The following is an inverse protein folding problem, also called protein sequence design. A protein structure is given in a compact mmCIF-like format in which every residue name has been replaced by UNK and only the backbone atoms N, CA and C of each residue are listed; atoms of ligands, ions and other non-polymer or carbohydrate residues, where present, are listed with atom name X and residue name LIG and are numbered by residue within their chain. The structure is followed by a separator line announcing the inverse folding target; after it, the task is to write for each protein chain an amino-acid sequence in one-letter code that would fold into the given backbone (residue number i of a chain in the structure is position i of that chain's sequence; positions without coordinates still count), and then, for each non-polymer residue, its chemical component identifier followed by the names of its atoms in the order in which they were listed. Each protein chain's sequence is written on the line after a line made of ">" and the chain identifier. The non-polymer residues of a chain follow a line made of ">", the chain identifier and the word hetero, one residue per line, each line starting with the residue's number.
data_IF_331622164908
#
_entry.id   IF_331622164908
#
_cell.length_a   1.000
_cell.length_b   1.000
_cell.length_c   1.000
_cell.angle_alpha   90.00
_cell.angle_beta   90.00
_cell.angle_gamma   90.00
#
_symmetry.space_group_name_H-M   'P 1'
#
loop_
_entity.id
_entity.type
_entity.pdbx_description
1 polymer ?
#
# COMPACT_ATOMS: atom_id res chain seq x y z
N UNK A 1 -8.61 -61.65 48.36
CA UNK A 1 -8.77 -60.98 47.17
C UNK A 1 -8.53 -59.98 47.34
N UNK A 2 -7.38 -59.43 46.35
CA UNK A 2 -6.41 -58.23 46.26
C UNK A 2 -7.34 -57.06 45.13
N UNK A 3 -7.50 -55.93 45.11
CA UNK A 3 -7.76 -54.58 44.20
C UNK A 3 -6.38 -54.37 43.53
N UNK A 4 -6.56 -54.48 41.97
CA UNK A 4 -5.77 -53.60 41.17
C UNK A 4 -5.44 -52.64 41.18
N UNK A 5 -4.55 -51.58 41.34
CA UNK A 5 -4.38 -50.08 40.84
C UNK A 5 -4.45 -49.84 39.48
N UNK A 6 -5.50 -49.33 38.67
CA UNK A 6 -4.81 -48.66 37.05
C UNK A 6 -4.07 -47.62 37.21
N UNK A 7 -2.84 -47.57 36.68
CA UNK A 7 -2.00 -46.84 36.43
C UNK A 7 -2.05 -46.19 34.75
N UNK A 8 -2.86 -44.95 35.41
CA UNK A 8 -3.16 -43.90 33.80
C UNK A 8 -1.90 -43.32 33.48
N UNK A 9 -1.47 -43.50 32.28
CA UNK A 9 -0.35 -42.92 31.88
C UNK A 9 -0.90 -41.74 30.87
N UNK A 10 -0.77 -40.30 31.66
CA UNK A 10 -1.14 -39.48 30.98
C UNK A 10 -0.25 -38.94 29.67
N UNK A 11 -0.39 -39.29 28.80
CA UNK A 11 0.38 -38.62 27.59
C UNK A 11 0.46 -37.11 27.28
N UNK A 12 1.59 -36.35 27.50
CA UNK A 12 1.78 -35.29 27.63
C UNK A 12 2.04 -34.82 25.80
N UNK A 13 0.87 -34.36 24.93
CA UNK A 13 1.19 -33.80 24.40
C UNK A 13 2.12 -32.80 23.92
N UNK A 14 2.99 -32.84 23.08
CA UNK A 14 3.96 -31.91 22.95
C UNK A 14 3.44 -31.50 21.68
N UNK A 15 3.09 -29.98 22.10
CA UNK A 15 2.57 -28.81 20.78
C UNK A 15 3.88 -28.64 20.16
N UNK A 16 4.17 -28.75 18.88
CA UNK A 16 4.81 -28.63 17.92
C UNK A 16 5.07 -26.88 17.85
N UNK A 17 6.02 -26.87 18.61
CA UNK A 17 6.13 -24.99 18.08
C UNK A 17 6.65 -24.76 16.75
N UNK A 18 5.60 -24.88 15.25
CA UNK A 18 5.86 -24.52 14.93
C UNK A 18 6.59 -22.84 14.50
N UNK A 19 8.10 -23.02 13.50
CA UNK A 19 8.43 -21.48 13.40
C UNK A 19 7.29 -20.62 12.89
N UNK A 20 7.10 -19.81 14.18
CA UNK A 20 6.54 -18.51 13.01
C UNK A 20 7.51 -17.84 12.46
N UNK A 21 7.61 -18.13 10.90
CA UNK A 21 8.36 -17.17 9.90
C UNK A 21 8.86 -15.40 10.55
N UNK A 22 9.95 -15.51 10.46
CA UNK A 22 9.99 -13.99 10.63
C UNK A 22 9.28 -12.61 9.59
N UNK A 23 8.63 -12.02 10.10
CA UNK A 23 7.32 -11.05 9.73
C UNK A 23 8.10 -10.21 8.86
N UNK A 24 8.64 -9.43 9.74
CA UNK A 24 10.03 -8.02 9.14
C UNK A 24 11.04 -8.55 9.54
N UNK A 25 12.06 -8.45 8.85
CA UNK A 25 13.82 -8.83 8.82
C UNK A 25 14.45 -7.86 8.10
N UNK A 26 14.93 -6.86 8.89
CA UNK A 26 15.88 -5.50 8.48
C UNK A 26 16.78 -6.39 7.64
N UNK A 27 17.41 -5.76 6.88
CA UNK A 27 18.41 -6.28 5.99
C UNK A 27 20.14 -6.10 6.00
N UNK A 28 19.80 -4.46 7.49
CA UNK A 28 21.53 -4.84 8.15
C UNK A 28 21.75 -2.91 7.55
N UNK A 29 21.30 -2.92 5.64
CA UNK A 29 21.31 -1.63 5.32
C UNK A 29 21.34 -0.50 5.51
N UNK A 30 20.46 -0.23 6.84
CA UNK A 30 19.61 0.64 7.48
C UNK A 30 20.13 0.87 8.61
N UNK A 31 19.86 1.49 9.45
CA UNK A 31 19.68 1.47 11.43
C UNK A 31 18.10 1.15 11.71
N UNK A 32 17.66 0.13 10.86
CA UNK A 32 16.59 -0.24 11.40
C UNK A 32 16.53 -1.55 12.22
N UNK A 33 15.66 -1.77 12.84
CA UNK A 33 15.63 -2.65 13.74
C UNK A 33 14.03 -3.39 14.07
N UNK A 34 13.85 -4.64 14.11
CA UNK A 34 12.68 -5.35 14.65
C UNK A 34 12.71 -6.10 15.37
N UNK A 35 11.72 -5.84 16.08
CA UNK A 35 11.67 -6.73 17.65
C UNK A 35 10.25 -7.27 18.02
N UNK A 36 10.23 -8.70 17.83
CA UNK A 36 9.24 -9.45 18.16
C UNK A 36 8.38 -10.18 19.29
N UNK A 37 7.16 -8.89 20.02
CA UNK A 37 6.66 -9.86 20.93
C UNK A 37 6.50 -11.46 21.23
N UNK A 38 6.11 -11.50 22.77
CA UNK A 38 5.76 -13.33 22.60
C UNK A 38 4.20 -13.61 21.82
N UNK A 39 3.43 -12.67 21.51
CA UNK A 39 1.85 -12.07 21.08
C UNK A 39 2.01 -12.53 19.32
N UNK A 40 3.35 -12.38 18.74
CA UNK A 40 3.74 -12.12 17.13
C UNK A 40 3.61 -10.87 16.53
N UNK A 41 3.65 -9.81 17.60
CA UNK A 41 3.34 -8.32 16.98
C UNK A 41 4.19 -7.92 16.82
N UNK A 42 4.97 -6.86 15.85
CA UNK A 42 6.14 -6.56 15.75
C UNK A 42 6.50 -5.15 15.68
N UNK A 43 7.53 -4.65 16.80
CA UNK A 43 7.82 -3.20 16.85
C UNK A 43 9.12 -3.25 15.72
N UNK A 44 9.28 -2.34 14.71
CA UNK A 44 10.09 -1.45 14.24
C UNK A 44 10.34 -0.56 15.12
N UNK A 45 11.86 -0.13 15.44
CA UNK A 45 12.42 0.90 15.42
C UNK A 45 13.30 1.53 14.60
N UNK A 46 12.12 2.31 13.41
CA UNK A 46 12.73 2.97 12.01
C UNK A 46 14.14 3.41 12.44
N UNK A 47 14.87 3.59 11.28
CA UNK A 47 15.85 4.48 11.14
C UNK A 47 15.91 5.82 11.42
N UNK A 48 17.13 6.56 11.96
CA UNK A 48 17.33 8.02 11.76
C UNK A 48 16.62 8.71 10.45
N UNK A 49 16.11 10.24 10.61
CA UNK A 49 15.70 10.96 8.85
C UNK A 49 16.85 11.14 8.56
N UNK A 50 17.13 10.79 7.12
CA UNK A 50 17.93 10.95 6.51
C UNK A 50 18.42 12.41 5.99
N UNK A 51 17.06 12.46 5.58
CA UNK A 51 16.70 14.20 4.68
C UNK A 51 15.20 14.58 4.61
N UNK A 52 14.71 15.67 4.87
CA UNK A 52 13.51 16.01 4.44
C UNK A 52 12.35 15.29 5.07
N UNK A 53 12.90 14.58 6.47
CA UNK A 53 11.56 13.73 7.30
C UNK A 53 11.58 11.99 6.86
N UNK A 54 12.59 11.89 5.74
CA UNK A 54 12.53 10.88 5.19
C UNK A 54 13.15 9.68 6.40
N UNK A 55 12.18 8.67 6.95
CA UNK A 55 12.95 7.51 7.43
C UNK A 55 13.24 6.01 6.50
N UNK A 56 14.93 5.81 6.08
CA UNK A 56 14.24 5.09 4.95
C UNK A 56 14.53 3.54 5.72
N UNK A 57 13.71 2.82 5.98
CA UNK A 57 13.88 1.00 6.71
C UNK A 57 14.02 0.52 5.41
N UNK A 58 15.16 -0.53 5.67
CA UNK A 58 15.71 -1.96 4.43
C UNK A 58 15.15 -2.93 5.41
N UNK A 59 14.23 -4.36 4.45
CA UNK A 59 14.27 -5.55 4.73
C UNK A 59 14.74 -6.46 3.52
N UNK A 60 14.92 -7.30 4.47
CA UNK A 60 14.49 -8.52 2.98
C UNK A 60 13.47 -9.12 3.42
N UNK A 61 12.59 -8.83 4.44
CA UNK A 61 11.02 -9.54 4.53
C UNK A 61 10.47 -8.34 4.86
N UNK A 62 9.07 -8.10 4.51
CA UNK A 62 8.22 -7.41 5.35
C UNK A 62 6.99 -7.62 4.99
N UNK A 63 6.09 -8.18 6.04
CA UNK A 63 4.88 -9.12 6.19
C UNK A 63 4.20 -8.07 7.52
N UNK A 64 3.09 -7.97 7.43
CA UNK A 64 1.95 -7.93 8.51
C UNK A 64 0.99 -8.64 8.70
N UNK A 65 1.47 -9.94 9.45
CA UNK A 65 0.30 -10.45 10.17
C UNK A 65 -0.92 -10.52 10.85
N UNK A 66 -1.89 -10.68 11.43
CA UNK A 66 -2.68 -10.63 12.08
C UNK A 66 -2.40 -9.99 13.63
N UNK A 67 -1.61 -10.01 14.22
CA UNK A 67 -1.07 -9.24 15.30
C UNK A 67 -0.70 -7.77 14.97
N UNK A 68 -0.30 -7.82 13.84
CA UNK A 68 0.19 -6.44 13.29
C UNK A 68 1.59 -5.65 13.39
N UNK A 69 1.91 -4.43 12.83
CA UNK A 69 3.30 -4.06 13.11
C UNK A 69 3.18 -2.71 13.51
N UNK A 70 4.16 -2.37 14.59
CA UNK A 70 4.11 -0.91 15.05
C UNK A 70 5.67 -0.03 14.64
N UNK A 71 5.50 0.40 13.55
CA UNK A 71 6.23 1.65 13.09
C UNK A 71 6.84 2.55 14.95
N UNK A 72 8.09 2.68 14.86
CA UNK A 72 8.22 3.31 16.09
C UNK A 72 9.02 4.75 15.49
N UNK A 73 8.41 5.83 15.83
CA UNK A 73 8.19 7.26 15.28
C UNK A 73 8.61 8.13 16.75
N UNK A 74 8.26 7.91 17.85
CA UNK A 74 9.04 8.24 18.97
C UNK A 74 10.37 9.00 19.02
N UNK A 75 10.30 10.08 19.00
CA UNK A 75 12.00 10.73 19.34
C UNK A 75 12.64 10.58 17.69
N UNK A 76 12.20 10.24 16.91
CA UNK A 76 12.71 9.94 15.28
C UNK A 76 11.76 11.06 14.72
N UNK A 77 10.79 11.59 14.81
CA UNK A 77 10.03 12.46 14.21
C UNK A 77 9.97 12.69 12.44
N UNK A 78 9.61 11.39 11.76
CA UNK A 78 9.68 10.86 10.65
C UNK A 78 8.36 11.90 9.94
N UNK A 79 8.44 12.20 9.12
CA UNK A 79 7.46 12.93 7.83
C UNK A 79 6.91 11.85 7.25
N UNK A 80 7.75 11.07 6.58
CA UNK A 80 7.91 9.84 5.51
C UNK A 80 8.42 8.93 5.80
N UNK A 81 7.87 7.50 6.71
CA UNK A 81 8.57 6.42 6.89
C UNK A 81 8.52 5.19 5.35
N UNK A 82 9.28 4.92 5.29
CA UNK A 82 9.86 4.50 3.80
C UNK A 82 9.98 2.98 4.10
N UNK A 83 9.87 2.27 3.82
CA UNK A 83 9.76 0.68 3.92
C UNK A 83 10.30 0.56 2.28
N UNK A 84 10.97 -0.30 2.27
CA UNK A 84 12.05 -0.49 0.88
C UNK A 84 11.66 -2.54 1.81
N UNK A 85 11.63 -3.60 0.48
CA UNK A 85 11.77 -4.04 0.61
C UNK A 85 13.27 -4.88 -0.49
N UNK A 86 14.08 -5.38 0.03
CA UNK A 86 15.20 -5.90 -0.68
C UNK A 86 15.09 -7.17 -1.50
N UNK A 87 14.73 -8.06 -0.59
CA UNK A 87 14.61 -9.29 -0.57
C UNK A 87 13.60 -9.93 -2.13
N UNK A 88 13.74 -11.32 -2.65
CA UNK A 88 12.73 -11.46 -3.39
C UNK A 88 11.21 -12.09 -3.04
N UNK A 89 11.18 -11.98 -1.97
CA UNK A 89 9.78 -11.91 -1.73
C UNK A 89 8.66 -11.22 -1.54
N UNK A 90 7.20 -11.84 -2.18
CA UNK A 90 6.28 -10.85 -2.06
C UNK A 90 5.80 -10.18 -0.66
N UNK A 91 5.12 -9.40 -0.38
CA UNK A 91 4.84 -8.36 0.71
C UNK A 91 3.33 -9.19 1.25
N UNK A 92 2.95 -9.57 2.56
CA UNK A 92 1.50 -9.73 2.63
C UNK A 92 1.28 -9.02 3.78
N UNK A 93 0.24 -8.17 4.02
CA UNK A 93 -0.63 -7.36 4.97
C UNK A 93 -2.01 -7.61 5.26
N UNK A 94 -2.13 -8.34 6.43
CA UNK A 94 -3.16 -9.63 7.09
C UNK A 94 -3.65 -8.38 8.45
N UNK A 95 -2.78 -7.19 8.89
CA UNK A 95 -3.15 -7.04 10.36
C UNK A 95 -3.14 -5.21 10.09
N UNK A 96 -2.78 -5.16 11.44
CA UNK A 96 -2.67 -3.40 11.51
C UNK A 96 -1.22 -3.36 11.91
N UNK A 97 -0.97 -2.05 10.82
CA UNK A 97 0.04 -1.36 10.85
C UNK A 97 0.17 0.41 11.04
N UNK A 98 0.95 0.29 12.61
CA UNK A 98 0.76 1.49 12.99
C UNK A 98 2.12 2.27 13.11
N UNK A 99 1.85 3.66 12.93
CA UNK A 99 2.97 4.63 13.62
C UNK A 99 2.59 5.14 14.86
N UNK A 100 3.59 4.69 16.07
CA UNK A 100 3.83 4.92 17.20
C UNK A 100 4.67 6.34 17.56
N UNK A 101 3.47 7.21 18.24
CA UNK A 101 4.12 8.31 17.70
C UNK A 101 3.79 9.69 16.91
N UNK A 102 4.64 10.52 16.97
CA UNK A 102 4.04 11.54 15.90
C UNK A 102 3.58 10.96 14.55
N UNK A 103 2.51 11.15 13.95
CA UNK A 103 1.91 10.80 12.77
C UNK A 103 2.50 10.53 11.63
N UNK A 104 2.68 9.48 10.41
CA UNK A 104 3.91 9.88 9.18
C UNK A 104 2.99 9.28 8.12
N UNK A 105 3.68 10.12 7.07
CA UNK A 105 3.04 9.09 5.73
C UNK A 105 3.90 6.98 5.60
N UNK A 106 3.20 7.15 5.04
CA UNK A 106 3.82 5.50 4.98
C UNK A 106 4.00 5.20 3.38
N UNK A 107 4.79 4.22 2.95
CA UNK A 107 5.62 4.24 1.48
C UNK A 107 6.07 2.36 1.94
N UNK A 108 5.05 1.61 1.19
CA UNK A 108 5.41 0.14 1.18
C UNK A 108 5.86 -0.06 -0.17
N UNK A 109 7.33 -0.03 -0.39
CA UNK A 109 7.82 -1.06 -1.98
C UNK A 109 8.53 -1.80 -1.29
N UNK A 110 7.85 -2.79 -2.55
CA UNK A 110 8.15 -4.05 -2.87
C UNK A 110 8.42 -4.62 -3.94
N UNK A 111 9.22 -4.50 -5.25
CA UNK A 111 9.00 -4.43 -6.84
C UNK A 111 8.76 -6.10 -6.61
N UNK A 112 8.40 -7.32 -5.99
CA UNK A 112 8.49 -8.64 -6.07
C UNK A 112 6.34 -8.42 -5.82
N UNK A 113 5.51 -7.46 -5.26
CA UNK A 113 4.45 -7.72 -5.32
C UNK A 113 4.04 -7.54 -3.96
N UNK A 114 2.32 -7.29 -3.38
CA UNK A 114 2.21 -6.53 -2.49
C UNK A 114 0.93 -7.19 -2.25
N UNK A 115 0.11 -8.16 -1.52
CA UNK A 115 -0.96 -8.53 -1.32
C UNK A 115 -1.30 -8.17 0.22
N UNK A 116 -2.82 -7.56 0.33
CA UNK A 116 -3.39 -7.04 1.40
C UNK A 116 -4.60 -7.81 1.90
N UNK A 117 -4.96 -8.20 2.65
CA UNK A 117 -6.02 -9.21 3.11
C UNK A 117 -6.29 -8.69 4.81
N UNK A 118 -7.43 -7.68 4.93
CA UNK A 118 -7.41 -7.38 6.39
C UNK A 118 -6.31 -6.20 6.63
N UNK A 119 -5.68 -5.43 5.98
CA UNK A 119 -4.35 -4.99 6.42
C UNK A 119 -5.10 -3.61 6.53
N UNK A 120 -4.65 -3.10 7.98
CA UNK A 120 -4.96 -1.32 8.07
C UNK A 120 -3.90 -0.57 8.81
N UNK A 121 -4.49 0.41 8.38
CA UNK A 121 -3.36 1.46 8.77
C UNK A 121 -3.93 2.70 9.37
N UNK A 122 -3.23 2.93 10.95
CA UNK A 122 -3.53 3.47 11.71
C UNK A 122 -2.28 4.82 12.08
N UNK A 123 -3.08 5.87 12.47
CA UNK A 123 -1.89 6.93 13.08
C UNK A 123 -1.42 7.55 11.82
N UNK A 124 -1.53 7.66 10.49
CA UNK A 124 -0.82 7.73 8.80
C UNK A 124 -1.55 8.84 8.66
N UNK A 125 -0.67 9.86 8.05
CA UNK A 125 -1.26 10.97 7.09
C UNK A 125 -1.44 10.55 5.51
N UNK A 126 -0.39 9.59 4.79
CA UNK A 126 -0.76 9.18 3.65
C UNK A 126 -0.19 8.01 3.66
N UNK A 127 -0.83 7.23 2.42
CA UNK A 127 -0.24 5.78 2.72
C UNK A 127 -0.24 5.31 1.15
N UNK A 128 0.79 4.91 0.62
CA UNK A 128 1.36 4.42 -0.34
C UNK A 128 1.95 2.89 -0.58
N UNK A 129 1.47 1.70 -1.08
CA UNK A 129 1.76 0.65 -1.64
C UNK A 129 1.92 0.60 -3.20
N UNK A 130 3.42 -0.17 -3.47
CA UNK A 130 4.11 -0.05 -4.61
C UNK A 130 4.88 -1.27 -5.12
N UNK A 131 4.88 -1.67 -6.22
CA UNK A 131 5.72 -1.81 -6.68
C UNK A 131 6.97 -1.23 -7.58
N UNK A 132 7.16 -0.87 -7.03
CA UNK A 132 7.79 0.68 -7.96
C UNK A 132 9.47 -0.01 -7.25
N UNK A 133 10.82 0.35 -7.54
CA UNK A 133 11.98 0.09 -7.45
C UNK A 133 12.19 1.66 -6.91
N UNK A 134 12.37 1.67 -5.86
CA UNK A 134 13.39 3.12 -4.81
C UNK A 134 14.47 3.88 -5.35
N UNK A 135 14.48 4.92 -5.56
CA UNK A 135 15.17 6.29 -5.74
C UNK A 135 15.06 7.29 -5.13
N UNK A 136 15.99 8.11 -4.91
CA UNK A 136 15.28 9.49 -4.80
C UNK A 136 16.15 10.47 -5.85
N UNK A 137 15.42 11.70 -5.52
CA UNK A 137 15.87 12.56 -6.66
C UNK A 137 16.09 13.68 -5.74
N UNK A 138 16.64 14.44 -5.67
CA UNK A 138 16.97 16.09 -4.90
C UNK A 138 16.40 17.71 -5.89
N UNK A 139 15.60 18.05 -5.44
CA UNK A 139 14.81 19.50 -5.75
C UNK A 139 15.58 20.67 -5.46
N UNK A 140 15.19 21.63 -5.85
CA UNK A 140 15.48 22.91 -5.53
C UNK A 140 14.41 23.69 -5.60
N UNK A 141 13.05 23.75 -4.37
CA UNK A 141 12.40 24.69 -4.74
C UNK A 141 12.21 26.24 -4.71
N UNK A 142 13.56 26.15 -4.45
CA UNK A 142 14.09 27.93 -4.33
C UNK A 142 15.43 28.33 -3.94
N UNK A 143 16.08 28.97 -4.29
CA UNK A 143 17.61 29.48 -4.05
C UNK A 143 17.96 28.53 -2.83
N UNK A 144 18.68 28.10 -2.57
CA UNK A 144 19.62 28.12 -0.78
C UNK A 144 18.32 26.53 -0.52
N UNK A 145 17.46 25.81 -0.91
CA UNK A 145 16.77 25.02 -0.36
C UNK A 145 16.72 23.90 -1.38
N UNK A 146 17.79 22.48 -0.59
CA UNK A 146 17.68 21.25 -1.62
C UNK A 146 16.74 20.63 -0.84
N UNK A 147 15.99 19.77 -1.86
CA UNK A 147 14.62 19.07 -1.14
C UNK A 147 15.08 17.31 -1.33
N UNK A 148 15.30 16.44 -0.75
CA UNK A 148 14.72 15.02 -1.48
C UNK A 148 13.54 14.83 -1.08
N UNK A 149 13.35 14.16 -2.47
CA UNK A 149 11.99 13.62 -2.65
C UNK A 149 12.75 11.75 -3.07
N UNK A 150 11.19 10.91 -2.63
CA UNK A 150 11.18 9.41 -2.30
C UNK A 150 10.47 9.05 -4.00
N UNK A 151 11.73 8.33 -5.02
CA UNK A 151 10.94 7.98 -6.11
C UNK A 151 10.65 6.53 -6.26
N UNK A 152 9.46 6.40 -7.14
CA UNK A 152 9.32 4.56 -7.08
C UNK A 152 9.10 5.17 -8.94
N UNK A 153 9.73 3.62 -9.46
CA UNK A 153 9.74 3.19 -10.89
C UNK A 153 9.36 2.19 -10.79
N UNK A 154 7.88 1.71 -11.67
CA UNK A 154 7.30 0.68 -11.54
C UNK A 154 7.41 0.16 -13.34
N UNK A 155 7.70 -1.02 -13.06
CA UNK A 155 8.10 -1.83 -14.17
C UNK A 155 7.16 -3.21 -14.21
N UNK A 156 6.90 -3.84 -12.98
CA UNK A 156 6.47 -5.52 -12.75
C UNK A 156 6.12 -4.83 -11.21
N UNK A 157 5.52 -6.73 -11.14
CA UNK A 157 4.87 -6.82 -9.77
C UNK A 157 3.20 -6.62 -9.73
N UNK A 158 2.64 -7.26 -9.15
CA UNK A 158 1.47 -6.97 -8.59
C UNK A 158 0.73 -6.48 -7.30
N UNK A 159 0.05 -5.41 -7.42
CA UNK A 159 -0.76 -5.69 -6.04
C UNK A 159 -2.09 -6.10 -6.12
N UNK A 160 -2.44 -6.90 -4.69
CA UNK A 160 -3.92 -7.64 -5.29
C UNK A 160 -4.09 -7.37 -3.51
N UNK A 161 -6.02 -6.61 -3.69
CA UNK A 161 -6.73 -6.72 -2.51
C UNK A 161 -7.32 -7.42 -2.17
N UNK A 162 -7.55 -8.48 -1.46
CA UNK A 162 -8.35 -9.81 -1.40
C UNK A 162 -9.11 -9.76 -0.08
N UNK A 163 -10.00 -11.16 -0.02
CA UNK A 163 -10.52 -11.07 1.90
C UNK A 163 -11.20 -10.28 2.09
N UNK A 164 -10.54 -10.03 3.03
CA UNK A 164 -11.29 -8.40 4.43
C UNK A 164 -10.67 -7.29 3.80
N UNK A 165 -9.84 -7.37 2.53
CA UNK A 165 -10.10 -5.79 1.80
C UNK A 165 -8.63 -5.16 2.62
N UNK A 166 -8.84 -4.24 2.34
CA UNK A 166 -7.84 -3.06 3.00
C UNK A 166 -8.54 -1.97 3.61
N UNK A 167 -7.66 -1.15 5.00
CA UNK A 167 -9.01 -0.11 5.68
C UNK A 167 -8.17 0.80 5.99
N UNK A 168 -8.64 1.95 6.21
CA UNK A 168 -7.54 2.74 7.30
C UNK A 168 -8.00 4.56 7.47
N UNK A 169 -7.16 4.87 8.46
CA UNK A 169 -7.77 6.14 8.72
C UNK A 169 -6.88 7.58 8.18
N UNK A 170 -6.59 7.52 6.62
CA UNK A 170 -5.85 8.40 6.15
C UNK A 170 -6.52 9.38 4.86
N UNK A 171 -5.62 10.25 4.43
CA UNK A 171 -6.09 11.48 3.95
C UNK A 171 -6.09 10.84 2.08
N UNK A 172 -5.07 9.99 1.71
CA UNK A 172 -4.82 9.69 0.76
C UNK A 172 -4.05 7.79 0.71
N UNK A 173 -5.17 7.38 -0.41
CA UNK A 173 -3.93 5.99 -1.07
C UNK A 173 -3.79 6.13 -1.55
N UNK A 174 -2.28 5.70 -2.31
CA UNK A 174 -1.74 5.19 -3.62
C UNK A 174 -1.79 4.04 -3.55
N UNK A 175 -2.02 3.28 -4.66
CA UNK A 175 -1.85 1.53 -5.22
C UNK A 175 -1.12 2.00 -6.17
N UNK A 176 0.27 2.11 -6.31
CA UNK A 176 1.11 2.01 -7.65
C UNK A 176 1.62 0.93 -7.64
N UNK A 177 1.41 0.21 -9.02
CA UNK A 177 1.84 -1.62 -9.28
C UNK A 177 2.39 -1.41 -10.87
N UNK A 178 2.72 -2.55 -11.80
CA UNK A 178 2.35 -2.90 -12.90
C UNK A 178 0.80 -3.39 -12.86
N UNK A 179 0.73 -4.28 -12.50
CA UNK A 179 -0.48 -4.21 -12.58
C UNK A 179 -1.32 -4.28 -10.95
N UNK A 180 -2.64 -4.35 -10.92
CA UNK A 180 -3.70 -4.43 -9.22
C UNK A 180 -4.96 -5.25 -10.13
N UNK A 181 -5.35 -5.88 -8.96
CA UNK A 181 -6.49 -6.45 -8.81
C UNK A 181 -7.49 -6.10 -7.19
N UNK A 182 -8.14 -5.83 -7.18
CA UNK A 182 -9.30 -5.48 -6.42
C UNK A 182 -10.30 -6.70 -6.42
N UNK A 183 -10.37 -7.29 -5.43
CA UNK A 183 -10.93 -8.54 -5.09
C UNK A 183 -11.81 -8.39 -3.86
N UNK A 184 -11.34 -7.29 -3.02
CA UNK A 184 -12.19 -7.41 -1.98
C UNK A 184 -12.74 -5.81 -1.46
N UNK A 185 -13.48 -5.56 -0.33
CA UNK A 185 -13.11 -3.87 0.40
C UNK A 185 -11.79 -2.96 -0.19
N UNK A 186 -12.35 -2.02 0.09
CA UNK A 186 -10.95 -0.78 0.13
C UNK A 186 -11.98 0.47 0.89
N UNK A 187 -11.27 0.98 1.83
CA UNK A 187 -12.46 1.84 2.75
C UNK A 187 -11.00 2.83 3.24
N UNK A 188 -11.37 3.85 3.04
CA UNK A 188 -10.58 5.26 3.40
C UNK A 188 -11.54 6.21 4.22
N UNK A 189 -10.84 6.05 5.23
CA UNK A 189 -12.01 7.18 6.38
C UNK A 189 -10.81 8.21 6.66
N UNK A 190 -11.52 9.85 6.64
CA UNK A 190 -10.45 10.56 7.28
C UNK A 190 -11.50 11.92 7.57
N UNK A 191 -10.91 12.39 8.14
CA UNK A 191 -11.28 14.13 8.29
C UNK A 191 -10.96 15.30 7.53
N UNK A 192 -9.97 14.57 6.22
CA UNK A 192 -9.69 15.15 5.49
C UNK A 192 -11.00 15.51 4.59
N UNK A 193 -10.75 16.74 3.63
CA UNK A 193 -12.11 17.31 3.39
C UNK A 193 -12.78 16.23 1.88
N UNK A 194 -12.03 15.46 1.44
CA UNK A 194 -12.36 14.84 0.31
C UNK A 194 -10.66 13.60 0.57
N UNK A 195 -11.00 12.49 1.19
CA UNK A 195 -10.48 11.48 1.14
C UNK A 195 -10.23 10.78 -0.03
N UNK A 196 -8.75 10.70 -0.49
CA UNK A 196 -8.78 10.01 -1.93
C UNK A 196 -8.02 8.24 -1.87
N UNK A 197 -8.15 7.72 -2.75
CA UNK A 197 -7.97 6.43 -3.59
C UNK A 197 -7.49 6.51 -4.74
N UNK A 198 -6.10 6.49 -5.05
CA UNK A 198 -5.85 6.43 -6.18
C UNK A 198 -5.02 4.88 -6.21
N UNK A 199 -5.74 4.52 -7.74
CA UNK A 199 -5.29 3.25 -8.24
C UNK A 199 -4.38 3.61 -9.81
N UNK A 200 -2.63 3.23 -9.63
CA UNK A 200 -2.14 3.48 -10.86
C UNK A 200 -1.61 2.45 -11.50
N UNK A 201 -1.59 1.89 -12.66
CA UNK A 201 -1.29 0.83 -13.13
C UNK A 201 -0.38 0.63 -14.03
N UNK A 202 0.76 0.12 -14.59
CA UNK A 202 1.48 0.01 -15.67
C UNK A 202 3.35 0.45 -15.50
N UNK A 203 3.60 0.57 -16.28
CA UNK A 203 5.33 1.65 -16.00
C UNK A 203 5.22 2.92 -16.10
N UNK A 204 5.54 3.43 -15.02
CA UNK A 204 5.17 4.53 -14.49
C UNK A 204 6.44 4.90 -13.46
N UNK A 205 6.77 6.10 -13.33
CA UNK A 205 7.32 7.28 -12.52
C UNK A 205 6.76 8.14 -11.70
N UNK A 206 7.13 7.52 -10.21
CA UNK A 206 5.86 8.26 -9.14
C UNK A 206 6.94 9.24 -8.40
N UNK A 207 7.32 10.19 -7.67
CA UNK A 207 7.69 11.41 -7.25
C UNK A 207 7.01 11.79 -6.23
N UNK A 208 7.31 12.03 -4.79
CA UNK A 208 6.91 11.94 -3.52
C UNK A 208 7.38 13.39 -2.66
N UNK A 209 6.88 14.16 -2.75
CA UNK A 209 6.95 15.54 -2.01
C UNK A 209 7.06 14.98 -0.20
N UNK A 210 8.30 14.94 0.29
CA UNK A 210 8.28 14.40 1.13
C UNK A 210 8.93 15.53 2.24
N UNK A 211 8.22 16.93 1.69
CA UNK A 211 8.36 18.07 2.42
C UNK A 211 7.09 18.65 2.97
N UNK A 212 6.11 17.16 2.85
CA UNK A 212 4.47 17.78 2.99
C UNK A 212 4.88 16.91 4.78
N UNK A 213 3.95 17.40 5.64
CA UNK A 213 3.81 17.40 7.07
C UNK A 213 2.17 16.32 6.57
N UNK A 214 2.45 15.56 7.80
CA UNK A 214 0.71 14.37 7.50
C UNK A 214 -0.24 15.20 7.88
N UNK A 215 -0.22 16.21 8.38
CA UNK A 215 -1.45 17.24 8.51
C UNK A 215 -1.82 17.58 7.27
N UNK A 216 -1.30 17.78 6.37
CA UNK A 216 -1.07 18.78 4.85
C UNK A 216 -1.98 18.14 4.22
N UNK A 217 -3.29 18.05 3.68
CA UNK A 217 -4.52 17.47 3.38
C UNK A 217 -5.04 17.72 1.70
N UNK A 218 -3.80 19.31 1.39
CA UNK A 218 -4.78 19.95 0.62
C UNK A 218 -3.34 19.92 -0.69
N UNK A 219 -2.52 19.35 -0.46
CA UNK A 219 -0.93 19.72 -1.06
C UNK A 219 -1.09 18.48 -2.04
N UNK A 220 -0.85 18.46 -3.24
CA UNK A 220 -0.51 17.17 -3.84
C UNK A 220 0.46 16.06 -3.52
N UNK A 221 0.39 14.95 -2.89
CA UNK A 221 1.46 14.44 -2.29
C UNK A 221 2.69 13.27 -3.31
N UNK A 222 1.90 13.31 -4.25
CA UNK A 222 2.46 12.31 -5.68
C UNK A 222 2.23 13.23 -7.10
N UNK A 223 3.57 13.10 -7.77
CA UNK A 223 3.27 13.22 -9.24
C UNK A 223 3.82 12.15 -9.84
N UNK A 224 2.92 11.83 -10.82
CA UNK A 224 3.45 10.35 -11.65
C UNK A 224 3.29 10.36 -12.75
N UNK A 225 4.54 9.95 -13.78
CA UNK A 225 4.21 9.96 -14.86
C UNK A 225 4.56 9.02 -15.49
N UNK A 226 3.55 8.76 -16.56
CA UNK A 226 3.67 7.58 -17.40
C UNK A 226 5.18 7.15 -18.19
N UNK A 227 5.38 5.85 -18.11
CA UNK A 227 6.25 5.31 -18.93
C UNK A 227 6.03 4.59 -20.02
N UNK A 228 7.00 4.61 -20.98
CA UNK A 228 7.00 4.26 -22.38
C UNK A 228 6.42 2.91 -22.50
N UNK A 229 5.98 2.40 -21.71
CA UNK A 229 5.48 0.61 -21.95
C UNK A 229 4.25 0.33 -22.88
N UNK A 230 3.98 -0.33 -23.50
CA UNK A 230 2.62 -0.77 -24.08
C UNK A 230 2.38 -2.12 -24.32
N UNK A 231 1.36 -2.37 -23.65
CA UNK A 231 0.36 -3.52 -23.13
C UNK A 231 -1.04 -3.36 -23.97
N UNK A 232 -0.79 -3.48 -25.35
CA UNK A 232 -2.47 -3.53 -25.88
C UNK A 232 -3.33 -4.23 -25.78
N UNK A 233 -4.59 -4.49 -25.45
CA UNK A 233 -5.56 -5.37 -24.94
C UNK A 233 -5.10 -5.78 -23.44
N UNK A 234 -4.42 -5.61 -22.72
CA UNK A 234 -3.99 -6.42 -21.50
C UNK A 234 -4.90 -5.17 -20.39
N UNK A 235 -5.86 -6.51 -19.27
CA UNK A 235 -6.12 -5.35 -18.41
C UNK A 235 -5.33 -5.65 -17.41
N UNK A 236 -4.84 -3.71 -17.12
CA UNK A 236 -3.89 -3.74 -15.59
C UNK A 236 -4.04 -3.29 -14.48
N UNK A 237 -5.85 -2.95 -14.37
CA UNK A 237 -6.67 -2.58 -13.56
C UNK A 237 -7.90 -3.46 -13.29
N UNK A 238 -7.68 -4.52 -12.59
CA UNK A 238 -9.16 -5.30 -12.77
C UNK A 238 -9.57 -5.35 -11.57
N UNK A 239 -10.73 -4.36 -10.76
CA UNK A 239 -12.09 -4.41 -9.79
C UNK A 239 -13.09 -5.44 -9.88
N UNK A 240 -13.32 -6.67 -9.16
CA UNK A 240 -13.92 -7.92 -9.70
C UNK A 240 -15.32 -7.39 -9.37
N UNK A 241 -16.14 -8.12 -9.41
CA UNK A 241 -18.02 -8.00 -8.68
C UNK A 241 -17.70 -8.11 -7.07
N UNK A 242 -16.81 -8.55 -6.93
CA UNK A 242 -16.61 -8.78 -5.03
C UNK A 242 -16.26 -7.73 -4.35
N UNK A 243 -15.61 -6.75 -5.10
CA UNK A 243 -15.00 -5.10 -4.59
C UNK A 243 -15.97 -4.36 -4.37
N UNK A 244 -15.59 -3.88 -3.13
CA UNK A 244 -16.22 -2.58 -2.78
C UNK A 244 -15.10 -1.20 -2.79
N UNK A 245 -15.25 -0.05 -3.39
CA UNK A 245 -14.32 0.82 -3.56
C UNK A 245 -15.21 1.96 -2.55
N UNK A 246 -14.89 2.62 -1.80
CA UNK A 246 -15.11 3.55 -0.94
C UNK A 246 -14.37 4.50 -0.20
N UNK A 247 -14.48 5.93 -1.22
CA UNK A 247 -13.38 7.02 -0.07
C UNK A 247 -14.24 8.13 -0.30
N UNK A 248 -13.57 9.31 -0.32
CA UNK A 248 -14.22 10.72 -1.01
C UNK A 248 -13.59 10.91 -2.73
N UNK A 249 -12.70 10.45 -2.96
CA UNK A 249 -12.49 10.51 -4.37
C UNK A 249 -11.57 9.51 -4.79
N UNK A 250 -11.82 8.43 -5.73
CA UNK A 250 -11.57 7.24 -6.19
C UNK A 250 -10.82 7.59 -7.87
N UNK A 251 -9.61 7.76 -8.28
CA UNK A 251 -8.89 7.82 -9.31
C UNK A 251 -8.48 6.18 -9.45
N UNK A 252 -8.63 5.99 -10.98
CA UNK A 252 -8.27 4.83 -11.62
C UNK A 252 -7.46 5.22 -12.80
N UNK A 253 -6.25 4.53 -13.01
CA UNK A 253 -4.94 4.98 -14.09
C UNK A 253 -4.25 4.42 -14.44
N UNK A 254 -4.25 3.96 -16.05
CA UNK A 254 -3.46 3.02 -16.75
C UNK A 254 -2.73 3.44 -17.50
N UNK A 255 -1.00 3.12 -17.20
CA UNK A 255 -0.17 4.05 -17.85
C UNK A 255 0.54 3.40 -18.90
N UNK A 256 0.13 2.11 -19.18
CA UNK A 256 0.63 1.34 -20.46
C UNK A 256 -0.31 1.98 -21.52
N UNK A 257 0.42 2.15 -22.83
CA UNK A 257 -0.17 2.22 -23.96
C UNK A 257 -1.04 1.05 -24.27
N UNK A 258 -2.15 0.98 -24.84
CA UNK A 258 -3.35 -0.09 -25.16
C UNK A 258 -3.65 -0.82 -23.95
N UNK A 259 -3.42 -0.66 -22.91
CA UNK A 259 -3.94 -1.32 -22.09
C UNK A 259 -5.28 -0.36 -21.36
N UNK A 260 -6.04 -1.54 -20.69
CA UNK A 260 -7.12 -1.12 -20.31
C UNK A 260 -7.82 -1.33 -18.31
N UNK A 261 -8.65 -0.99 -18.56
CA UNK A 261 -9.33 -0.85 -16.75
C UNK A 261 -10.50 -1.92 -16.91
N UNK A 262 -10.86 -3.05 -16.03
CA UNK A 262 -11.96 -3.18 -16.14
C UNK A 262 -12.77 -3.40 -14.63
N UNK A 263 -13.86 -2.61 -14.54
CA UNK A 263 -14.71 -2.50 -13.60
C UNK A 263 -15.45 -3.10 -13.49
N UNK A 264 -16.20 -4.36 -12.17
CA UNK A 264 -17.07 -5.11 -12.32
C UNK A 264 -17.57 -4.61 -10.56
N UNK A 265 -17.23 -4.41 -9.84
CA UNK A 265 -17.60 -3.83 -8.78
C UNK A 265 -18.51 -2.69 -8.02
N UNK A 266 -18.36 -2.43 -7.20
CA UNK A 266 -19.21 -1.22 -6.37
C UNK A 266 -18.14 -0.33 -6.29
N UNK A 267 -18.29 0.81 -6.92
CA UNK A 267 -17.84 2.02 -6.23
C UNK A 267 -18.73 3.26 -6.06
N UNK A 268 -18.15 3.66 -4.71
CA UNK A 268 -19.01 5.12 -3.61
C UNK A 268 -17.99 6.18 -3.54
N UNK A 269 -17.97 7.30 -4.33
CA UNK A 269 -17.30 8.07 -4.02
C UNK A 269 -18.01 9.24 -3.39
N UNK A 270 -17.90 9.73 -2.78
CA UNK A 270 -18.57 11.25 -1.78
C UNK A 270 -18.42 12.60 -2.94
N UNK A 271 -17.13 12.61 -3.85
CA UNK A 271 -17.07 13.59 -4.31
C UNK A 271 -16.71 13.25 -5.87
N UNK A 272 -15.83 12.66 -6.04
CA UNK A 272 -15.54 12.17 -7.13
C UNK A 272 -14.99 10.81 -8.18
N UNK A 273 -15.12 9.94 -9.00
CA UNK A 273 -14.40 9.00 -9.47
C UNK A 273 -14.27 9.43 -11.19
N UNK A 274 -12.55 9.12 -11.36
CA UNK A 274 -11.92 9.32 -12.66
C UNK A 274 -10.91 8.46 -12.77
N UNK A 275 -11.47 8.32 -14.35
CA UNK A 275 -10.78 6.96 -14.73
C UNK A 275 -10.09 7.50 -16.18
N UNK A 276 -9.07 6.93 -15.72
CA UNK A 276 -8.09 7.87 -17.37
C UNK A 276 -7.34 6.59 -17.65
N UNK A 277 -7.29 6.61 -19.05
CA UNK A 277 -6.40 5.46 -19.71
C UNK A 277 -5.54 6.43 -20.87
N UNK A 278 -4.20 5.66 -20.71
CA UNK A 278 -3.17 6.14 -21.73
C UNK A 278 -3.47 5.94 -23.20
N UNK A 279 -3.76 6.04 -24.62
CA UNK A 279 -3.29 5.99 -25.76
C UNK A 279 -4.32 4.41 -26.09
N UNK A 280 -5.19 4.45 -26.79
CA UNK A 280 -6.20 3.39 -27.27
C UNK A 280 -6.39 1.72 -26.56
N UNK A 281 -6.45 2.18 -25.12
CA UNK A 281 -6.71 1.62 -23.86
C UNK A 281 -8.29 0.91 -24.20
N UNK A 282 -9.03 0.08 -23.74
CA UNK A 282 -10.34 0.31 -23.42
C UNK A 282 -10.66 -0.26 -22.16
N UNK A 283 -11.85 0.72 -21.75
CA UNK A 283 -12.46 0.67 -20.16
C UNK A 283 -14.05 0.01 -20.49
N UNK A 284 -13.74 -0.69 -19.43
CA UNK A 284 -15.35 -1.90 -19.05
C UNK A 284 -15.76 -1.43 -18.17
N UNK A 285 -17.03 -0.83 -17.90
CA UNK A 285 -17.76 -0.24 -17.10
C UNK A 285 -18.48 -0.23 -16.52
N UNK A 286 -19.08 -1.18 -15.62
CA UNK A 286 -20.75 -1.56 -15.16
C UNK A 286 -21.45 -0.12 -14.86
N UNK A 287 -22.46 0.63 -14.74
CA UNK A 287 -23.06 1.44 -14.68
C UNK A 287 -23.74 0.71 -13.13
N UNK A 288 -23.76 1.08 -11.78
CA UNK A 288 -24.41 1.36 -10.59
C UNK A 288 -23.48 2.29 -9.98
N UNK A 289 -22.22 2.84 -10.16
CA UNK A 289 -21.58 3.92 -8.77
C UNK A 289 -22.02 5.02 -8.57
N UNK A 290 -21.87 5.51 -7.33
CA UNK A 290 -22.39 6.30 -6.62
C UNK A 290 -21.53 7.64 -6.58
N UNK A 291 -21.75 8.85 -7.22
CA UNK A 291 -20.72 9.85 -7.28
C UNK A 291 -21.69 11.17 -7.28
N UNK A 292 -20.54 12.54 -6.73
CA UNK A 292 -21.50 13.28 -7.16
C UNK A 292 -21.08 13.34 -8.83
N UNK A 293 -20.17 13.65 -8.86
CA UNK A 293 -18.67 13.33 -10.51
C UNK A 293 -18.05 12.09 -11.08
N UNK A 294 -18.80 11.91 -12.31
CA UNK A 294 -18.03 10.57 -12.93
C UNK A 294 -17.34 11.04 -14.34
N UNK A 295 -15.67 11.20 -14.22
CA UNK A 295 -15.43 11.28 -15.50
C UNK A 295 -14.67 10.52 -16.35
N UNK A 296 -14.97 10.10 -17.13
CA UNK A 296 -14.13 8.94 -17.92
C UNK A 296 -13.87 9.43 -19.12
N UNK A 297 -12.30 9.37 -19.14
CA UNK A 297 -11.50 9.70 -20.32
C UNK A 297 -10.88 8.23 -21.29
N UNK A 298 -12.29 7.98 -21.92
CA UNK A 298 -12.25 7.28 -22.80
C UNK A 298 -12.73 7.56 -24.43
N UNK A 299 -12.33 7.21 -25.32
CA UNK A 299 -12.35 7.19 -27.36
C UNK A 299 -13.49 5.95 -27.49
N UNK A 300 -13.89 5.02 -26.77
CA UNK A 300 -14.42 3.89 -27.00
C UNK A 300 -14.79 3.42 -25.74
N UNK A 301 -16.44 2.99 -25.71
CA UNK A 301 -17.01 2.90 -24.56
C UNK A 301 -18.09 1.15 -25.18
N UNK A 302 -17.40 0.06 -24.21
CA UNK A 302 -18.38 -0.77 -24.72
C UNK A 302 -19.18 -1.29 -23.11
N UNK A 303 -20.08 -0.21 -22.91
CA UNK A 303 -21.47 -0.62 -21.91
C UNK A 303 -21.83 -2.23 -22.12
N UNK A 304 -21.10 -3.06 -20.82
CA UNK A 304 -21.53 -4.29 -20.45
C UNK A 304 -22.36 -4.37 -19.59
#
# INVERSE_FOLDING_TARGET
>A
MAPWIRLAWATAACVACLPVLAQVVPDGATATTAATAVSGKVTVGIAPVVRDGISHNTYTHFNVGAPGVDLNNVGVGARTILNQVTGADPSRIQGRLAVIGAPAHIILANPNGVTVNGGSFVNTGRVALSTGVVSFVDRMPSPAITQRNVVLTTSQGEIRIEGAGLAGAFSHLELIAKSIRVDAPVTTTSTALVPEARLTAGASRAEFDSALFPANTLSQWTAITPGAASSPGVVLVDITPLANLSAGAIRIAVTDAGAGVRHAGQIAASAAIHACRRRHGRIRWRPDDTAQDVILAARQFDAG
#
